data_IF_937620223106
#
_entry.id   IF_937620223106
#
_cell.length_a   1.000
_cell.length_b   1.000
_cell.length_c   1.000
_cell.angle_alpha   90.00
_cell.angle_beta   90.00
_cell.angle_gamma   90.00
#
_symmetry.space_group_name_H-M   'P 1'
#
loop_
_entity.id
_entity.type
_entity.pdbx_description
1 polymer ?
#
# COMPACT_ATOMS: atom_id res chain seq x y z
N UNK A 1 -36.48 12.61 43.82
CA UNK A 1 -35.83 11.65 43.20
C UNK A 1 -36.26 11.45 42.01
N UNK A 2 -35.58 11.12 40.95
CA UNK A 2 -36.28 11.16 39.43
C UNK A 2 -36.55 9.27 38.93
N UNK A 3 -37.79 10.18 38.39
CA UNK A 3 -38.88 8.80 37.44
C UNK A 3 -37.73 7.86 37.14
N UNK A 4 -38.07 6.57 36.77
CA UNK A 4 -37.42 6.03 36.03
C UNK A 4 -37.80 6.11 34.42
N UNK A 5 -38.93 7.01 33.87
CA UNK A 5 -39.07 7.24 32.62
C UNK A 5 -38.44 7.98 32.29
N UNK A 6 -37.75 9.17 33.15
CA UNK A 6 -37.33 10.71 32.53
C UNK A 6 -35.98 10.17 32.84
N UNK A 7 -35.52 9.16 33.41
CA UNK A 7 -33.57 8.43 33.24
C UNK A 7 -34.16 7.58 31.91
N UNK A 8 -34.86 7.02 31.59
CA UNK A 8 -34.75 6.10 30.34
C UNK A 8 -34.91 7.65 29.15
N UNK A 9 -35.38 8.01 29.03
CA UNK A 9 -35.60 8.95 27.70
C UNK A 9 -34.28 10.43 28.20
N UNK A 10 -33.54 10.34 29.09
CA UNK A 10 -32.71 10.95 28.90
C UNK A 10 -31.27 9.87 28.46
N UNK A 11 -31.56 8.63 28.56
CA UNK A 11 -30.26 7.48 27.89
C UNK A 11 -30.72 7.55 26.31
N UNK A 12 -31.99 8.13 26.44
CA UNK A 12 -32.22 7.37 24.63
C UNK A 12 -31.82 8.86 24.35
N UNK A 13 -31.86 10.12 24.73
CA UNK A 13 -31.47 11.06 23.89
C UNK A 13 -29.80 11.50 24.15
N UNK A 14 -29.59 10.96 25.01
CA UNK A 14 -27.80 10.85 25.31
C UNK A 14 -27.40 10.11 23.83
N UNK A 15 -27.82 8.62 23.71
CA UNK A 15 -27.61 7.83 22.94
C UNK A 15 -27.64 8.48 21.60
N UNK A 16 -28.78 8.73 21.34
CA UNK A 16 -29.05 10.03 20.14
C UNK A 16 -28.19 10.95 19.32
N UNK A 17 -27.66 11.68 20.23
CA UNK A 17 -26.58 12.44 20.34
C UNK A 17 -25.22 11.93 20.23
N UNK A 18 -24.69 10.72 20.53
CA UNK A 18 -23.61 9.98 20.23
C UNK A 18 -23.62 9.43 19.15
N UNK A 19 -24.74 9.22 18.43
CA UNK A 19 -24.85 9.28 16.95
C UNK A 19 -23.97 9.74 16.12
N UNK A 20 -25.26 11.00 16.37
CA UNK A 20 -24.34 11.98 15.70
C UNK A 20 -22.97 12.85 15.52
N UNK A 21 -22.07 12.25 17.04
CA UNK A 21 -20.74 12.61 16.85
C UNK A 21 -19.86 12.40 15.81
N UNK A 22 -19.28 13.16 15.09
CA UNK A 22 -18.36 12.87 14.12
C UNK A 22 -17.31 14.07 14.52
N UNK A 23 -16.13 13.52 14.24
CA UNK A 23 -14.97 14.53 13.78
C UNK A 23 -14.73 15.11 12.27
N UNK A 24 -13.58 15.96 12.73
CA UNK A 24 -13.63 16.50 11.16
C UNK A 24 -12.58 15.56 10.58
N UNK A 25 -12.26 15.96 9.60
CA UNK A 25 -10.66 15.03 8.97
C UNK A 25 -9.64 16.21 9.13
N UNK A 26 -8.75 14.82 9.45
CA UNK A 26 -7.48 15.71 9.52
C UNK A 26 -6.27 15.01 8.99
N UNK A 27 -5.51 15.57 8.74
CA UNK A 27 -4.01 15.15 7.98
C UNK A 27 -3.40 13.88 8.27
N UNK A 28 -3.25 12.80 7.90
CA UNK A 28 -2.84 11.75 9.03
C UNK A 28 -0.85 11.80 8.20
N UNK A 29 -0.43 12.17 9.38
CA UNK A 29 1.11 11.58 9.13
C UNK A 29 2.05 10.14 9.87
N UNK A 30 2.54 10.20 9.16
CA UNK A 30 3.57 8.41 9.31
C UNK A 30 4.52 8.73 9.32
N UNK A 31 5.90 8.12 10.08
CA UNK A 31 7.54 7.75 9.84
C UNK A 31 7.77 7.04 9.05
N UNK A 32 7.87 7.36 7.83
CA UNK A 32 8.34 7.20 6.46
C UNK A 32 10.03 7.35 6.11
N UNK A 33 10.37 6.17 6.23
CA UNK A 33 12.07 6.46 6.08
C UNK A 33 12.97 7.48 7.24
N UNK A 34 12.33 7.05 8.11
CA UNK A 34 13.01 7.68 9.82
C UNK A 34 12.43 9.60 9.85
N UNK A 35 11.66 9.68 9.36
CA UNK A 35 10.60 10.73 9.41
C UNK A 35 9.43 10.91 9.20
N UNK A 36 9.15 12.01 9.81
CA UNK A 36 7.39 12.22 9.82
C UNK A 36 6.86 13.09 7.89
N UNK A 37 5.75 12.29 7.98
CA UNK A 37 5.50 12.71 6.39
C UNK A 37 3.74 12.62 6.29
N UNK A 38 3.01 13.46 5.61
CA UNK A 38 1.51 13.50 4.57
C UNK A 38 1.59 11.84 4.46
N UNK A 39 0.55 11.11 5.15
CA UNK A 39 0.35 9.73 4.60
C UNK A 39 -0.50 10.28 2.66
N UNK A 40 -1.21 11.05 2.65
CA UNK A 40 -2.00 11.39 1.62
C UNK A 40 -1.07 11.69 0.28
N UNK A 41 -0.09 12.37 1.05
CA UNK A 41 0.76 13.06 -0.57
C UNK A 41 2.23 11.70 -0.51
N UNK A 42 2.23 11.07 0.22
CA UNK A 42 3.15 9.70 0.50
C UNK A 42 2.92 8.75 -0.70
N UNK A 43 1.55 8.42 -0.51
CA UNK A 43 0.74 7.36 -1.49
C UNK A 43 0.38 7.80 -2.36
N UNK A 44 0.01 8.82 -2.99
CA UNK A 44 -0.04 9.71 -4.33
C UNK A 44 1.02 9.68 -4.82
N UNK A 45 2.58 9.76 -4.57
CA UNK A 45 3.73 9.63 -5.17
C UNK A 45 4.10 8.47 -5.06
N UNK A 46 3.74 7.58 -4.72
CA UNK A 46 4.45 6.28 -4.25
C UNK A 46 3.81 5.19 -5.02
N UNK A 47 2.45 5.69 -5.69
CA UNK A 47 1.54 4.42 -6.64
C UNK A 47 2.35 5.56 -7.82
N UNK A 48 2.41 6.62 -8.03
CA UNK A 48 3.19 7.14 -9.27
C UNK A 48 4.65 6.21 -10.00
N UNK A 49 5.21 6.10 -8.86
CA UNK A 49 6.81 5.80 -8.80
C UNK A 49 6.57 4.17 -9.02
N UNK A 50 5.70 3.77 -8.39
CA UNK A 50 5.47 1.94 -8.52
C UNK A 50 4.60 1.71 -9.87
N UNK A 51 4.09 2.53 -10.72
CA UNK A 51 3.72 3.06 -12.38
C UNK A 51 5.20 2.48 -13.27
N UNK A 52 6.24 3.64 -12.86
CA UNK A 52 7.49 4.14 -13.66
C UNK A 52 8.19 2.34 -13.45
N UNK A 53 8.12 1.61 -12.51
CA UNK A 53 8.98 0.11 -11.62
C UNK A 53 9.15 -0.58 -13.41
N UNK A 54 9.95 -1.46 -13.61
CA UNK A 54 10.33 -2.38 -14.98
C UNK A 54 10.67 -3.41 -13.74
N UNK A 55 10.05 -4.23 -14.28
CA UNK A 55 10.49 -5.87 -13.58
C UNK A 55 11.76 -6.30 -14.26
N UNK A 56 12.68 -7.14 -13.98
CA UNK A 56 13.61 -7.70 -14.42
C UNK A 56 12.98 -9.04 -15.24
N UNK A 57 13.55 -8.85 -16.50
CA UNK A 57 12.97 -9.82 -17.41
C UNK A 57 14.68 -10.62 -17.48
N UNK A 58 14.52 -11.80 -17.82
CA UNK A 58 15.59 -12.88 -18.32
C UNK A 58 16.34 -12.10 -19.58
N UNK A 59 15.18 -11.81 -20.52
CA UNK A 59 15.86 -11.10 -21.81
C UNK A 59 16.20 -9.38 -21.32
N UNK A 60 16.61 -9.05 -20.66
CA UNK A 60 17.30 -7.81 -20.55
C UNK A 60 18.95 -7.69 -21.04
N UNK A 61 18.55 -6.84 -22.26
CA UNK A 61 20.01 -6.81 -23.01
C UNK A 61 21.17 -5.74 -21.76
N UNK A 62 20.69 -5.68 -20.68
CA UNK A 62 21.68 -5.00 -19.45
C UNK A 62 22.09 -5.93 -18.80
N UNK A 63 21.31 -7.41 -18.71
CA UNK A 63 22.01 -8.46 -17.96
C UNK A 63 22.80 -9.19 -18.97
N UNK A 64 22.33 -9.29 -20.28
CA UNK A 64 23.51 -9.96 -20.92
C UNK A 64 24.65 -9.77 -20.79
N UNK A 65 25.48 -8.24 -20.92
CA UNK A 65 26.24 -7.29 -20.92
C UNK A 65 26.97 -7.50 -19.20
N UNK A 66 26.41 -7.34 -18.49
CA UNK A 66 26.56 -8.11 -16.98
C UNK A 66 27.54 -9.53 -16.83
N UNK A 67 26.67 -10.40 -18.24
CA UNK A 67 27.07 -12.00 -18.03
C UNK A 67 28.42 -11.91 -18.65
N UNK A 68 28.77 -11.02 -19.57
CA UNK A 68 29.92 -11.09 -20.79
C UNK A 68 30.92 -10.30 -19.86
N UNK A 69 31.10 -9.61 -18.89
CA UNK A 69 32.24 -8.85 -18.40
C UNK A 69 32.99 -9.82 -17.17
N UNK A 70 32.82 -10.30 -17.06
CA UNK A 70 33.11 -11.54 -16.03
C UNK A 70 33.99 -12.68 -16.45
N UNK A 71 35.84 -12.11 -16.50
CA UNK A 71 36.56 -12.77 -16.92
C UNK A 71 37.01 -13.85 -15.61
N UNK A 72 36.16 -14.07 -15.00
CA UNK A 72 36.54 -14.85 -13.55
C UNK A 72 36.05 -16.41 -13.98
N UNK A 73 36.67 -17.43 -13.48
CA UNK A 73 36.27 -18.85 -12.95
C UNK A 73 35.37 -19.15 -12.11
N UNK A 74 34.24 -18.80 -11.97
CA UNK A 74 32.74 -18.82 -11.18
C UNK A 74 31.85 -19.59 -12.62
N UNK A 75 31.60 -20.72 -11.58
CA UNK A 75 30.65 -21.76 -12.40
C UNK A 75 29.54 -21.12 -12.52
N UNK A 76 28.80 -21.79 -13.64
CA UNK A 76 27.62 -21.04 -14.14
C UNK A 76 26.91 -21.20 -13.03
N UNK A 77 25.46 -20.20 -12.70
CA UNK A 77 24.66 -20.30 -12.06
C UNK A 77 23.55 -21.33 -12.57
N UNK A 78 23.38 -22.69 -12.87
CA UNK A 78 22.41 -23.67 -13.54
C UNK A 78 21.36 -23.25 -12.73
N UNK A 79 20.41 -22.41 -12.46
CA UNK A 79 19.19 -22.86 -12.24
C UNK A 79 18.21 -21.97 -12.97
N UNK A 80 17.34 -23.07 -14.06
CA UNK A 80 16.48 -22.12 -14.49
C UNK A 80 15.20 -21.51 -13.58
N UNK A 81 15.45 -20.26 -13.27
CA UNK A 81 14.18 -19.32 -13.26
C UNK A 81 12.83 -19.60 -14.30
N UNK A 82 12.31 -20.75 -14.38
CA UNK A 82 10.81 -21.12 -14.69
C UNK A 82 10.01 -20.16 -13.79
N UNK A 83 9.38 -18.86 -13.84
CA UNK A 83 8.74 -18.11 -13.48
C UNK A 83 7.39 -18.15 -14.04
N UNK A 84 6.44 -19.00 -14.83
CA UNK A 84 5.52 -18.87 -15.99
C UNK A 84 4.38 -18.30 -14.40
N UNK A 85 4.78 -16.93 -14.73
CA UNK A 85 3.35 -16.46 -13.83
C UNK A 85 2.63 -15.51 -14.84
N UNK A 86 1.85 -16.45 -15.89
CA UNK A 86 0.73 -15.93 -16.67
C UNK A 86 0.50 -14.63 -16.13
N UNK A 87 0.39 -13.28 -17.19
CA UNK A 87 -0.26 -12.06 -17.44
C UNK A 87 -1.61 -12.39 -17.15
N UNK A 88 -2.16 -11.48 -15.83
CA UNK A 88 -3.12 -11.01 -15.42
C UNK A 88 -3.57 -10.11 -14.28
N UNK A 89 -2.66 -9.06 -13.79
CA UNK A 89 -2.68 -8.17 -13.06
C UNK A 89 -3.21 -6.81 -13.37
N UNK A 90 -3.33 -6.42 -14.67
CA UNK A 90 -4.06 -5.23 -15.04
C UNK A 90 -5.69 -4.98 -14.99
N UNK A 91 -6.04 -6.59 -14.81
CA UNK A 91 -7.40 -5.85 -14.61
C UNK A 91 -7.95 -5.96 -12.75
N UNK A 92 -7.13 -6.11 -11.93
CA UNK A 92 -7.42 -6.08 -10.14
C UNK A 92 -6.88 -4.82 -9.54
N UNK A 93 -7.08 -3.49 -10.64
CA UNK A 93 -6.17 -2.37 -10.06
C UNK A 93 -7.21 -1.30 -9.97
N UNK A 94 -8.47 -1.54 -9.74
CA UNK A 94 -9.67 -0.73 -10.05
C UNK A 94 -10.59 -0.93 -8.43
N UNK A 95 -10.73 -1.76 -7.99
CA UNK A 95 -11.26 -2.14 -6.83
C UNK A 95 -10.51 -1.55 -4.89
N UNK A 96 -9.96 -1.15 -5.65
CA UNK A 96 -9.23 -1.26 -4.03
C UNK A 96 -8.64 0.85 -3.63
N UNK A 97 -9.53 1.34 -4.26
CA UNK A 97 -9.45 2.76 -4.26
C UNK A 97 -10.19 3.25 -3.02
#
# INVERSE_FOLDING_TARGET
MRNIEEINAEIENVKKELENVHGTGTEVYARIVGYYRSVRNWNKGKREEYNHRIMFSSENERIEKTLSDCNCDCPPISGSLDFSVSNNFSEKKEQIA
#
